data_IF_663570329528
#
_entry.id   IF_663570329528
#
_cell.length_a   1.000
_cell.length_b   1.000
_cell.length_c   1.000
_cell.angle_alpha   90.00
_cell.angle_beta   90.00
_cell.angle_gamma   90.00
#
_symmetry.space_group_name_H-M   'P 1'
#
loop_
_entity.id
_entity.type
_entity.pdbx_description
1 polymer ?
#
# COMPACT_ATOMS: atom_id res chain seq x y z
N UNK A 1 70.27 8.85 -48.66
CA UNK A 1 69.33 9.45 -49.04
C UNK A 1 67.97 9.22 -48.84
N UNK A 2 66.98 9.93 -47.65
CA UNK A 2 66.04 9.56 -47.50
C UNK A 2 65.19 8.45 -46.39
N UNK A 3 65.80 8.31 -45.27
CA UNK A 3 64.79 7.43 -44.14
C UNK A 3 63.61 7.54 -43.60
N UNK A 4 62.80 7.55 -44.07
CA UNK A 4 61.75 7.74 -43.25
C UNK A 4 61.50 7.28 -41.90
N UNK A 5 61.63 7.80 -41.34
CA UNK A 5 61.07 7.65 -39.55
C UNK A 5 59.39 7.77 -39.10
N UNK A 6 59.47 6.09 -39.31
CA UNK A 6 57.63 5.91 -38.50
C UNK A 6 57.29 6.30 -37.10
N UNK A 7 57.14 7.51 -36.06
CA UNK A 7 56.83 7.48 -34.97
C UNK A 7 55.53 6.84 -34.66
N UNK A 8 55.65 5.65 -33.94
CA UNK A 8 54.36 5.36 -33.44
C UNK A 8 53.80 5.92 -32.19
N UNK A 9 52.94 6.92 -32.01
CA UNK A 9 52.41 7.02 -31.07
C UNK A 9 51.88 6.30 -30.14
N UNK A 10 51.96 5.42 -29.31
CA UNK A 10 51.34 4.65 -28.24
C UNK A 10 50.39 5.46 -27.58
N UNK A 11 49.25 5.47 -27.59
CA UNK A 11 47.97 6.56 -27.17
C UNK A 11 47.61 5.14 -25.99
N UNK A 12 47.67 5.69 -24.96
CA UNK A 12 47.56 5.11 -23.33
C UNK A 12 46.46 5.53 -23.20
N UNK A 13 45.31 5.07 -23.64
CA UNK A 13 43.90 4.87 -22.89
C UNK A 13 43.85 4.74 -21.57
N UNK A 14 43.92 5.85 -20.70
CA UNK A 14 43.52 5.85 -19.00
C UNK A 14 41.96 5.51 -18.94
N UNK A 15 41.85 4.32 -18.59
CA UNK A 15 40.19 3.73 -18.27
C UNK A 15 40.16 4.52 -16.95
N UNK A 16 39.51 5.66 -16.81
CA UNK A 16 38.79 6.33 -15.65
C UNK A 16 37.32 5.66 -15.65
N UNK A 17 38.06 4.88 -14.14
CA UNK A 17 37.06 3.96 -13.76
C UNK A 17 36.36 4.99 -13.02
N UNK A 18 34.78 5.53 -14.00
CA UNK A 18 33.46 5.86 -13.05
C UNK A 18 33.58 5.22 -12.22
N UNK A 19 33.28 5.61 -10.81
CA UNK A 19 32.35 4.69 -10.13
C UNK A 19 30.55 4.29 -10.04
N UNK A 20 30.85 3.22 -10.71
CA UNK A 20 29.25 2.94 -10.65
C UNK A 20 28.72 3.47 -9.43
N UNK A 21 27.70 4.07 -9.53
CA UNK A 21 26.66 4.67 -8.64
C UNK A 21 25.65 3.22 -8.08
N UNK A 22 26.13 2.38 -7.92
CA UNK A 22 25.50 1.44 -7.26
C UNK A 22 24.28 1.97 -6.64
N UNK A 23 23.24 1.39 -6.93
CA UNK A 23 21.67 1.99 -5.92
C UNK A 23 21.95 1.83 -4.50
N UNK A 24 22.36 2.39 -4.20
CA UNK A 24 22.46 2.62 -2.20
C UNK A 24 20.80 2.63 -2.06
N UNK A 25 20.84 1.24 -1.61
CA UNK A 25 19.56 1.33 -1.36
C UNK A 25 19.12 1.60 0.33
N UNK A 26 18.68 3.04 0.20
CA UNK A 26 18.41 4.13 1.64
C UNK A 26 17.76 3.43 2.79
N UNK A 27 17.52 1.88 2.02
CA UNK A 27 17.13 1.22 3.96
C UNK A 27 17.52 0.05 3.72
N UNK A 28 17.97 -0.71 4.41
CA UNK A 28 18.73 -1.62 4.87
C UNK A 28 17.80 -2.62 4.30
N UNK A 29 17.68 -3.60 4.03
CA UNK A 29 17.32 -5.24 4.31
C UNK A 29 16.68 -5.50 5.86
N UNK A 30 15.65 -5.82 6.28
CA UNK A 30 15.59 -6.28 7.48
C UNK A 30 15.49 -5.10 8.33
N UNK A 31 15.66 -3.88 7.99
CA UNK A 31 15.80 -2.77 8.91
C UNK A 31 14.41 -1.31 8.51
N UNK A 32 14.58 -0.80 9.55
CA UNK A 32 13.33 -0.28 10.07
C UNK A 32 13.90 1.53 9.87
N UNK A 33 13.98 2.69 9.07
CA UNK A 33 14.01 3.75 9.09
C UNK A 33 12.87 4.35 9.37
N UNK A 34 12.83 5.60 10.18
CA UNK A 34 12.34 6.14 11.07
C UNK A 34 12.24 7.67 10.20
N UNK A 35 11.37 7.70 9.37
CA UNK A 35 12.03 9.53 8.20
C UNK A 35 11.90 10.66 9.44
N UNK A 36 11.05 10.87 10.08
CA UNK A 36 10.95 11.77 11.23
C UNK A 36 12.47 11.87 11.55
N UNK A 37 13.32 11.23 12.01
CA UNK A 37 14.96 11.45 12.92
C UNK A 37 15.64 10.70 12.18
N UNK A 38 15.37 10.39 10.35
CA UNK A 38 16.52 9.70 9.72
C UNK A 38 16.98 8.71 10.31
N UNK A 39 16.68 7.99 11.57
CA UNK A 39 17.79 7.08 11.82
C UNK A 39 16.67 5.63 11.58
N UNK A 40 17.79 4.27 10.96
CA UNK A 40 17.74 3.23 11.35
C UNK A 40 17.56 2.34 12.44
N UNK A 41 16.56 1.56 12.58
CA UNK A 41 16.51 0.73 13.77
C UNK A 41 16.37 -0.74 12.64
N UNK A 42 16.52 -1.68 14.38
CA UNK A 42 16.22 -3.21 13.76
C UNK A 42 14.66 -3.29 14.23
N UNK A 43 14.12 -4.44 14.03
CA UNK A 43 12.89 -5.03 13.79
C UNK A 43 12.86 -5.10 15.62
N UNK A 44 13.64 -5.64 16.40
CA UNK A 44 13.52 -5.50 17.79
C UNK A 44 13.22 -4.31 18.24
N UNK A 45 13.76 -3.64 17.94
CA UNK A 45 14.37 -1.81 18.27
C UNK A 45 12.98 -1.65 18.19
N UNK A 46 12.12 -1.57 16.87
CA UNK A 46 10.99 -1.12 16.78
C UNK A 46 9.85 -1.59 17.06
N UNK A 47 9.34 -2.93 17.42
CA UNK A 47 8.55 -3.51 17.39
C UNK A 47 7.81 -3.05 18.63
N UNK A 48 8.23 -2.86 20.20
CA UNK A 48 7.62 -2.06 21.18
C UNK A 48 6.59 -0.70 20.83
N UNK A 49 6.78 -0.36 19.60
CA UNK A 49 6.10 1.08 19.29
C UNK A 49 4.41 0.46 18.38
N UNK A 50 4.46 -1.03 18.34
CA UNK A 50 3.60 -1.02 17.65
C UNK A 50 2.75 -2.13 18.57
N UNK A 51 3.25 -2.48 19.64
CA UNK A 51 2.13 -3.08 20.69
C UNK A 51 0.98 -2.55 21.17
N UNK A 52 1.40 -1.04 21.49
CA UNK A 52 0.81 -0.28 22.22
C UNK A 52 -0.24 0.29 21.32
N UNK A 53 -0.49 0.24 20.11
CA UNK A 53 -1.13 0.96 19.10
C UNK A 53 -2.37 0.33 18.59
N UNK A 54 -3.31 1.50 18.82
CA UNK A 54 -4.76 0.98 18.77
C UNK A 54 -5.00 0.47 17.03
N UNK A 55 -4.27 1.21 16.05
CA UNK A 55 -4.46 1.17 14.91
C UNK A 55 -3.31 1.17 13.48
N UNK A 56 -3.17 0.10 13.51
CA UNK A 56 -1.82 0.04 12.41
C UNK A 56 -1.98 -0.21 10.79
N UNK A 57 -1.61 1.02 10.12
CA UNK A 57 -1.73 0.94 8.21
C UNK A 57 -0.27 0.32 7.99
N UNK A 58 -0.94 -0.83 7.25
CA UNK A 58 0.23 -1.74 6.33
C UNK A 58 -0.06 -1.47 4.93
N UNK A 59 1.18 -0.51 4.49
CA UNK A 59 1.41 -0.76 3.12
C UNK A 59 1.66 -1.56 2.45
N UNK A 60 1.52 -1.50 0.87
CA UNK A 60 1.71 -2.26 0.15
C UNK A 60 2.44 -2.15 -1.60
N UNK A 61 2.95 -2.27 -2.50
CA UNK A 61 2.67 -3.04 -3.43
C UNK A 61 2.10 -4.07 -4.69
N UNK A 62 0.79 -3.87 -4.41
CA UNK A 62 0.07 -5.39 -4.78
C UNK A 62 0.02 -6.58 -5.94
N UNK A 63 1.51 -6.30 -6.12
CA UNK A 63 2.09 -7.28 -6.97
C UNK A 63 3.69 -7.59 -6.42
N UNK A 64 3.77 -6.90 -5.33
CA UNK A 64 5.09 -7.45 -4.81
C UNK A 64 5.15 -8.55 -3.84
N UNK A 65 5.20 -10.01 -3.60
CA UNK A 65 5.39 -10.75 -2.68
C UNK A 65 6.21 -10.97 -1.43
N UNK A 66 7.04 -10.02 -1.52
CA UNK A 66 8.26 -9.47 -0.17
C UNK A 66 7.26 -8.36 0.52
N UNK A 67 6.56 -7.74 0.34
CA UNK A 67 5.52 -7.03 1.19
C UNK A 67 4.63 -7.85 1.77
N UNK A 68 3.90 -8.65 1.24
CA UNK A 68 2.60 -9.79 1.68
C UNK A 68 3.44 -10.40 2.61
N UNK A 69 4.77 -10.97 2.45
CA UNK A 69 5.23 -11.63 3.48
C UNK A 69 6.08 -10.72 4.72
N UNK A 70 6.28 -9.96 4.09
CA UNK A 70 6.44 -9.06 5.64
C UNK A 70 5.01 -8.12 6.31
N UNK A 71 3.93 -8.16 5.91
CA UNK A 71 2.79 -8.02 6.43
C UNK A 71 2.56 -9.47 7.24
N UNK A 72 2.67 -10.40 6.81
CA UNK A 72 2.17 -11.62 7.71
C UNK A 72 3.05 -11.99 8.60
N UNK A 73 4.80 -11.75 8.58
CA UNK A 73 5.50 -11.89 9.49
C UNK A 73 5.23 -10.90 10.55
N UNK A 74 4.82 -9.38 10.40
CA UNK A 74 4.73 -8.42 10.96
C UNK A 74 3.27 -8.84 12.02
N UNK A 75 1.96 -9.32 10.88
CA UNK A 75 0.88 -10.02 11.60
C UNK A 75 1.04 -10.88 12.73
N UNK A 76 2.07 -11.80 12.53
CA UNK A 76 2.19 -12.76 13.35
C UNK A 76 3.26 -13.04 14.73
N UNK A 77 4.36 -11.91 14.36
CA UNK A 77 4.75 -10.95 15.69
C UNK A 77 3.45 -10.18 16.55
N UNK A 78 2.80 -9.52 15.93
CA UNK A 78 1.75 -8.84 16.62
C UNK A 78 0.82 -9.60 17.54
N UNK A 79 0.40 -10.86 17.13
CA UNK A 79 -1.17 -11.86 17.17
C UNK A 79 0.01 -12.62 18.38
N UNK A 80 1.38 -13.00 18.54
CA UNK A 80 2.26 -13.53 19.65
C UNK A 80 2.26 -12.83 20.85
N UNK A 81 2.03 -11.44 21.02
CA UNK A 81 1.84 -10.59 22.09
C UNK A 81 0.41 -10.31 22.02
N UNK A 82 -0.25 -9.95 21.47
CA UNK A 82 -1.82 -9.56 21.73
C UNK A 82 -2.52 -10.26 20.40
N UNK A 83 -3.28 -11.50 20.80
CA UNK A 83 -4.48 -11.94 19.80
C UNK A 83 -5.48 -11.30 20.00
N UNK A 84 -5.94 -10.18 20.51
CA UNK A 84 -7.06 -9.45 19.89
C UNK A 84 -7.07 -8.50 18.90
N UNK A 85 -6.55 -8.97 17.65
CA UNK A 85 -6.64 -8.18 16.29
C UNK A 85 -8.06 -8.32 15.39
N UNK A 86 -7.97 -7.37 15.01
CA UNK A 86 -9.09 -7.59 13.62
C UNK A 86 -7.62 -6.80 12.30
N UNK A 87 -8.52 -7.69 11.11
CA UNK A 87 -7.46 -7.36 9.78
C UNK A 87 -8.55 -6.56 9.06
N UNK A 88 -7.98 -5.10 8.86
CA UNK A 88 -8.84 -4.55 7.53
C UNK A 88 -7.64 -4.98 5.83
N UNK A 89 -8.74 -5.41 5.15
CA UNK A 89 -8.40 -5.46 3.76
C UNK A 89 -8.93 -5.02 2.91
N UNK A 90 -8.43 -4.26 2.41
CA UNK A 90 -8.69 -3.11 1.12
C UNK A 90 -9.26 -3.87 -0.56
N UNK A 91 -8.73 -5.47 -0.49
CA UNK A 91 -9.15 -5.70 -1.58
C UNK A 91 -10.47 -6.27 -1.60
N UNK A 92 -11.28 -6.35 -0.68
CA UNK A 92 -12.78 -6.64 -0.53
C UNK A 92 -13.64 -5.52 -0.19
N UNK A 93 -14.60 -5.40 -1.42
CA UNK A 93 -15.76 -4.54 -1.27
C UNK A 93 -16.58 -4.73 -0.15
N UNK A 94 -17.07 -4.11 0.64
CA UNK A 94 -18.10 -4.52 1.59
C UNK A 94 -19.06 -5.12 1.96
N UNK A 95 -19.48 -5.54 0.41
CA UNK A 95 -20.78 -6.66 0.13
C UNK A 95 -20.16 -8.11 0.65
N UNK A 96 -18.41 -7.75 0.49
CA UNK A 96 -17.77 -9.13 0.59
C UNK A 96 -17.50 -9.68 2.27
N UNK A 97 -18.18 -9.00 3.26
CA UNK A 97 -18.23 -9.18 4.85
C UNK A 97 -18.84 -10.83 4.90
N UNK A 98 -19.56 -10.94 4.62
CA UNK A 98 -20.10 -12.74 4.79
C UNK A 98 -19.36 -13.48 4.28
N UNK A 99 -18.68 -13.17 3.59
CA UNK A 99 -18.38 -14.75 2.85
C UNK A 99 -16.39 -14.34 3.69
N UNK A 100 -16.08 -12.86 4.43
CA UNK A 100 -14.58 -13.32 4.94
C UNK A 100 -15.01 -13.63 6.74
N UNK A 101 -16.46 -13.30 6.61
CA UNK A 101 -17.13 -14.36 7.96
C UNK A 101 -17.29 -15.76 7.95
N UNK A 102 -17.47 -16.37 6.76
CA UNK A 102 -17.76 -17.92 6.33
C UNK A 102 -16.24 -18.39 6.32
N UNK A 103 -15.38 -17.66 5.92
CA UNK A 103 -13.93 -18.39 5.60
C UNK A 103 -13.30 -18.09 7.08
N UNK A 104 -13.71 -16.93 7.98
CA UNK A 104 -12.69 -17.14 9.16
C UNK A 104 -12.71 -18.30 10.21
N UNK A 105 -14.48 -18.58 9.86
CA UNK A 105 -15.07 -19.42 10.87
C UNK A 105 -14.72 -20.72 10.27
N UNK A 106 -14.14 -21.04 9.18
CA UNK A 106 -14.13 -22.07 8.29
C UNK A 106 -15.42 -22.98 7.72
N UNK A 107 -16.22 -22.57 7.68
CA UNK A 107 -17.52 -22.52 6.76
C UNK A 107 -17.37 -23.11 5.53
N UNK A 108 -16.35 -22.63 4.84
CA UNK A 108 -16.02 -23.11 2.91
C UNK A 108 -14.74 -22.99 2.90
N UNK A 109 -14.20 -23.89 2.00
CA UNK A 109 -12.96 -24.13 1.97
C UNK A 109 -12.39 -23.16 1.16
N UNK A 110 -10.69 -23.49 1.04
CA UNK A 110 -9.81 -22.42 -0.07
C UNK A 110 -10.61 -22.62 -1.85
N UNK A 111 -11.27 -23.83 -2.57
CA UNK A 111 -11.88 -23.11 -3.66
C UNK A 111 -12.87 -22.31 -3.39
N UNK A 112 -13.62 -22.72 -2.71
CA UNK A 112 -15.29 -22.35 -2.73
C UNK A 112 -15.18 -20.20 -2.29
N UNK A 113 -13.97 -19.94 -1.37
CA UNK A 113 -13.75 -19.22 -0.80
C UNK A 113 -12.93 -18.19 -2.04
N UNK A 114 -12.00 -18.73 -3.22
CA UNK A 114 -11.53 -18.10 -4.42
C UNK A 114 -12.74 -17.73 -5.26
N UNK A 115 -13.74 -18.56 -5.62
CA UNK A 115 -14.73 -18.69 -6.52
C UNK A 115 -16.12 -17.85 -6.01
N UNK A 116 -16.19 -16.90 -5.03
CA UNK A 116 -16.95 -16.70 -4.23
C UNK A 116 -16.95 -14.91 -4.25
N UNK A 117 -15.36 -14.97 -3.83
CA UNK A 117 -14.50 -13.74 -3.52
C UNK A 117 -14.35 -13.09 -4.79
N UNK A 118 -14.75 -13.94 -6.63
CA UNK A 118 -14.58 -12.80 -7.60
C UNK A 118 -13.26 -12.25 -7.60
N UNK A 119 -12.52 -13.00 -7.05
CA UNK A 119 -11.33 -12.32 -6.83
C UNK A 119 -10.45 -12.01 -8.19
N UNK A 120 -10.58 -12.40 -9.38
CA UNK A 120 -9.29 -12.05 -10.54
C UNK A 120 -10.66 -10.96 -10.91
N UNK A 121 -11.84 -10.76 -10.84
CA UNK A 121 -12.55 -9.27 -11.08
C UNK A 121 -12.48 -8.51 -10.10
N UNK A 122 -12.95 -8.73 -9.04
CA UNK A 122 -12.69 -7.68 -7.98
C UNK A 122 -11.14 -6.91 -7.95
N UNK A 123 -9.99 -7.94 -7.31
CA UNK A 123 -8.49 -7.35 -7.27
C UNK A 123 -7.58 -7.45 -8.32
N UNK A 124 -7.68 -8.82 -8.98
CA UNK A 124 -6.68 -9.56 -10.70
C UNK A 124 -5.27 -9.26 -9.81
N UNK A 125 -5.06 -9.57 -8.95
CA UNK A 125 -3.65 -9.83 -8.93
C UNK A 125 -3.57 -11.28 -8.00
N UNK A 126 -2.22 -11.82 -8.15
CA UNK A 126 -1.84 -13.39 -7.98
C UNK A 126 -2.66 -13.29 -6.45
N UNK A 127 -3.33 -14.46 -6.20
CA UNK A 127 -3.91 -14.58 -5.23
C UNK A 127 -3.03 -15.87 -3.80
N UNK A 128 -2.41 -16.28 -4.29
CA UNK A 128 -1.06 -16.95 -3.37
C UNK A 128 -0.12 -15.35 -2.83
N UNK A 129 -0.15 -14.37 -3.32
CA UNK A 129 0.57 -13.69 -2.75
C UNK A 129 -0.13 -13.36 -0.99
N UNK A 130 -2.07 -13.13 -1.50
CA UNK A 130 -2.50 -12.88 -0.36
C UNK A 130 -3.26 -13.56 0.26
N UNK A 131 -2.61 -15.22 -0.09
CA UNK A 131 -3.57 -16.75 0.26
C UNK A 131 -2.93 -16.38 1.69
N UNK A 132 -1.75 -16.96 2.29
CA UNK A 132 -1.03 -16.52 3.81
C UNK A 132 -1.60 -15.57 4.79
N UNK A 133 -2.21 -14.37 4.59
CA UNK A 133 -2.58 -13.58 5.38
C UNK A 133 -4.27 -13.99 5.35
N UNK A 134 -4.92 -14.70 4.44
CA UNK A 134 -6.80 -15.09 4.80
C UNK A 134 -6.08 -16.53 5.71
N UNK A 135 -5.30 -17.26 5.00
CA UNK A 135 -5.18 -18.34 5.47
C UNK A 135 -4.41 -18.15 7.44
N UNK A 136 -3.74 -17.44 7.68
CA UNK A 136 -3.54 -16.88 9.18
C UNK A 136 -4.44 -16.45 9.64
N UNK A 137 -5.26 -15.48 9.44
CA UNK A 137 -6.46 -15.07 9.95
C UNK A 137 -7.81 -16.10 10.48
N UNK A 138 -7.79 -17.14 9.07
CA UNK A 138 -8.80 -18.10 9.44
C UNK A 138 -8.16 -19.35 10.68
N UNK A 139 -6.52 -19.59 10.39
CA UNK A 139 -6.39 -20.42 11.73
C UNK A 139 -6.31 -19.97 12.91
N UNK A 140 -6.21 -18.98 13.13
CA UNK A 140 -5.99 -18.15 14.58
C UNK A 140 -7.60 -17.61 14.81
N UNK A 141 -8.62 -17.55 13.62
CA UNK A 141 -9.98 -16.85 14.56
C UNK A 141 -9.66 -15.61 14.34
N UNK A 142 -9.13 -15.13 13.58
CA UNK A 142 -8.85 -13.77 13.29
C UNK A 142 -10.02 -13.07 12.39
N UNK A 143 -10.61 -12.00 13.18
CA UNK A 143 -12.08 -11.06 12.21
C UNK A 143 -11.18 -10.32 11.23
N UNK A 144 -11.70 -10.38 9.91
CA UNK A 144 -11.30 -9.98 9.02
C UNK A 144 -12.26 -9.07 8.25
N UNK A 145 -12.01 -7.91 8.01
CA UNK A 145 -13.32 -6.39 7.69
C UNK A 145 -12.83 -6.34 6.22
N UNK A 146 -13.97 -6.34 5.55
CA UNK A 146 -14.12 -5.56 3.99
C UNK A 146 -14.26 -3.92 4.44
N UNK A 147 -12.94 -3.47 4.04
CA UNK A 147 -13.01 -1.82 3.81
C UNK A 147 -13.36 -1.18 2.72
N UNK A 148 -13.27 -1.82 1.85
CA UNK A 148 -13.20 -0.91 0.27
C UNK A 148 -14.80 -0.96 -0.14
N UNK A 149 -15.27 -0.03 -1.61
CA UNK A 149 -16.65 0.02 -2.03
C UNK A 149 -15.98 -0.62 -3.00
N UNK A 150 -17.52 -1.00 -3.95
CA UNK A 150 -17.43 -1.67 -4.64
C UNK A 150 -16.98 -1.02 -6.20
N UNK A 151 -16.29 -1.29 -7.41
CA UNK A 151 -15.30 -0.41 -7.96
C UNK A 151 -16.78 0.01 -9.11
N UNK A 152 -17.88 0.03 -8.98
CA UNK A 152 -18.83 0.52 -9.86
C UNK A 152 -18.99 1.71 -9.49
N UNK A 153 -19.06 1.96 -7.95
CA UNK A 153 -19.20 3.09 -6.95
C UNK A 153 -18.37 4.03 -7.09
N UNK A 154 -16.98 3.78 -7.57
CA UNK A 154 -15.41 4.27 -7.81
C UNK A 154 -15.48 4.99 -9.19
N UNK A 155 -16.19 3.87 -10.20
CA UNK A 155 -16.27 4.89 -11.84
C UNK A 155 -17.11 5.63 -11.72
N UNK A 156 -18.45 5.61 -11.16
CA UNK A 156 -20.01 6.16 -11.15
C UNK A 156 -19.23 7.63 -10.53
N UNK A 157 -18.68 7.92 -9.81
CA UNK A 157 -17.96 9.32 -8.71
C UNK A 157 -17.12 9.80 -9.67
N UNK A 158 -16.02 8.98 -10.24
CA UNK A 158 -15.32 9.62 -11.63
C UNK A 158 -16.06 9.94 -12.92
N UNK A 159 -17.20 9.53 -12.89
CA UNK A 159 -17.64 10.15 -14.09
C UNK A 159 -18.55 11.19 -13.49
N UNK A 160 -19.26 11.43 -12.74
CA UNK A 160 -20.25 12.29 -12.41
C UNK A 160 -20.27 13.13 -11.22
N UNK A 161 -18.93 13.02 -10.63
CA UNK A 161 -18.83 13.65 -9.47
C UNK A 161 -19.49 13.18 -8.26
N UNK A 162 -18.68 13.13 -6.99
CA UNK A 162 -19.91 12.55 -5.64
C UNK A 162 -21.14 13.06 -5.44
N UNK A 163 -20.90 14.72 -5.28
CA UNK A 163 -22.05 15.26 -4.78
C UNK A 163 -23.38 14.91 -5.67
N UNK A 164 -23.45 14.51 -6.95
CA UNK A 164 -24.23 13.70 -8.06
C UNK A 164 -24.64 12.17 -7.39
N UNK A 165 -24.19 11.22 -6.60
CA UNK A 165 -24.33 10.55 -6.20
C UNK A 165 -25.45 10.09 -5.34
N UNK A 166 -26.91 9.37 -5.97
CA UNK A 166 -28.22 9.49 -5.00
C UNK A 166 -27.36 8.80 -3.60
N UNK A 167 -27.83 8.99 -2.78
CA UNK A 167 -27.90 8.58 -1.18
C UNK A 167 -28.01 6.83 -1.11
N UNK A 168 -28.94 6.50 -2.42
CA UNK A 168 -28.74 4.79 -2.01
C UNK A 168 -27.99 4.27 -2.54
N UNK A 169 -26.97 5.06 -3.96
CA UNK A 169 -25.78 4.42 -3.97
C UNK A 169 -24.48 4.51 -4.02
N UNK A 170 -24.32 5.60 -2.76
CA UNK A 170 -23.32 5.76 -2.02
C UNK A 170 -22.86 4.86 -1.12
N UNK A 171 -23.24 3.50 -1.16
CA UNK A 171 -23.06 2.66 -0.01
C UNK A 171 -22.86 2.94 1.63
N UNK A 172 -23.22 3.84 2.26
CA UNK A 172 -22.85 4.18 3.75
C UNK A 172 -21.96 5.03 3.44
N UNK A 173 -21.36 5.41 2.86
CA UNK A 173 -20.35 6.02 2.65
C UNK A 173 -20.54 7.60 2.88
N UNK A 174 -20.15 8.73 4.27
CA UNK A 174 -20.20 10.07 4.16
C UNK A 174 -19.55 10.97 3.30
N UNK A 175 -19.33 11.89 3.00
CA UNK A 175 -18.75 12.93 2.57
C UNK A 175 -16.92 12.53 2.58
N UNK A 176 -16.31 12.51 1.63
CA UNK A 176 -14.82 12.81 2.00
C UNK A 176 -14.38 14.08 2.32
N UNK A 177 -13.44 14.20 2.98
CA UNK A 177 -12.71 15.32 3.72
C UNK A 177 -12.20 15.86 2.30
N UNK A 178 -12.00 17.23 2.33
CA UNK A 178 -11.32 17.86 1.01
C UNK A 178 -9.82 17.82 1.58
N UNK A 179 -9.22 17.50 0.03
CA UNK A 179 -7.51 16.88 -0.15
C UNK A 179 -7.45 18.36 0.37
N UNK A 180 -6.31 18.20 0.92
CA UNK A 180 -5.14 19.00 0.63
C UNK A 180 -4.23 19.62 0.03
N UNK A 181 -3.92 20.37 -0.59
CA UNK A 181 -2.90 21.00 -1.66
C UNK A 181 -1.95 20.16 -1.93
N UNK A 182 -1.54 19.47 -1.25
CA UNK A 182 0.39 18.59 -1.17
C UNK A 182 -0.60 17.40 -1.62
N UNK A 183 -1.77 16.69 -1.29
CA UNK A 183 -2.09 15.65 -1.94
C UNK A 183 -2.94 16.23 -3.11
N UNK A 184 -3.52 17.16 -3.67
CA UNK A 184 -3.77 17.54 -5.04
C UNK A 184 -2.72 17.33 -5.71
N UNK A 185 -1.38 17.61 -5.74
CA UNK A 185 -0.27 17.78 -6.30
C UNK A 185 0.22 16.16 -6.67
N UNK A 186 0.31 15.67 -5.15
CA UNK A 186 0.82 14.11 -5.57
C UNK A 186 0.00 13.51 -6.41
N UNK A 187 -1.61 13.66 -6.36
CA UNK A 187 -2.93 13.39 -7.03
C UNK A 187 -2.29 13.22 -9.12
N UNK A 188 -1.70 15.12 -8.76
CA UNK A 188 -1.74 15.05 -10.38
C UNK A 188 -0.10 14.23 -11.15
N UNK A 189 0.64 14.57 -10.22
CA UNK A 189 1.99 13.85 -10.92
C UNK A 189 1.13 11.90 -11.13
N UNK A 190 0.79 11.44 -10.22
CA UNK A 190 -0.18 10.04 -10.55
C UNK A 190 -0.91 10.28 -11.68
N UNK A 191 -1.64 11.04 -12.06
CA UNK A 191 -2.72 11.04 -13.28
C UNK A 191 -2.45 11.54 -14.33
N UNK A 192 -0.99 11.99 -14.56
CA UNK A 192 0.04 12.17 -15.51
C UNK A 192 0.63 10.83 -16.38
N UNK A 193 0.64 9.97 -15.16
CA UNK A 193 1.01 8.96 -15.73
C UNK A 193 0.49 7.68 -15.73
N UNK A 194 -0.32 7.84 -16.04
CA UNK A 194 -1.87 6.74 -15.87
C UNK A 194 -2.25 7.63 -18.09
N UNK A 195 -1.91 8.43 -18.45
CA UNK A 195 -2.25 8.88 -20.00
C UNK A 195 -0.80 8.69 -20.95
N UNK A 196 -0.81 7.92 -21.87
CA UNK A 196 -0.08 7.72 -22.66
C UNK A 196 0.18 9.03 -23.74
N UNK A 197 -1.80 9.51 -23.86
CA UNK A 197 -2.45 10.22 -24.74
C UNK A 197 -2.85 11.56 -24.01
N UNK A 198 -1.84 12.86 -24.22
CA UNK A 198 -2.38 14.17 -23.75
C UNK A 198 -3.49 14.50 -23.65
N UNK A 199 -4.30 14.38 -24.43
CA UNK A 199 -5.13 15.17 -25.27
C UNK A 199 -6.67 14.77 -24.24
N UNK A 200 -6.04 13.28 -23.54
CA UNK A 200 -7.24 13.04 -22.46
C UNK A 200 -7.02 13.50 -20.98
N UNK A 201 -5.67 14.22 -21.15
CA UNK A 201 -5.37 15.00 -19.72
C UNK A 201 -6.65 16.67 -19.60
N UNK A 202 -7.73 15.88 -19.26
CA UNK A 202 -8.36 16.95 -18.80
C UNK A 202 -8.54 17.86 -17.78
N UNK A 203 -8.62 19.40 -17.27
CA UNK A 203 -9.45 19.45 -15.81
C UNK A 203 -10.59 18.78 -15.40
N UNK A 204 -11.51 18.34 -16.54
CA UNK A 204 -12.66 17.59 -15.59
C UNK A 204 -12.50 16.08 -15.64
N UNK A 205 -11.68 15.64 -16.22
CA UNK A 205 -11.08 14.21 -16.00
C UNK A 205 -10.01 13.84 -15.10
N UNK A 206 -9.56 14.98 -14.78
CA UNK A 206 -8.49 15.12 -13.33
C UNK A 206 -8.86 15.26 -12.09
N UNK A 207 -10.53 16.14 -12.23
CA UNK A 207 -10.78 16.49 -11.06
C UNK A 207 -11.74 15.18 -10.99
N UNK A 208 -12.44 14.19 -11.89
CA UNK A 208 -12.99 13.10 -11.47
C UNK A 208 -12.32 12.19 -10.63
N UNK A 209 -11.10 12.02 -11.12
CA UNK A 209 -9.73 11.60 -10.62
C UNK A 209 -9.64 11.48 -9.03
N UNK A 210 -9.66 13.02 -8.60
CA UNK A 210 -9.20 13.50 -7.61
C UNK A 210 -10.57 12.71 -6.45
N UNK A 211 -12.18 13.07 -6.94
CA UNK A 211 -12.94 12.67 -6.08
C UNK A 211 -12.99 11.13 -6.08
N UNK A 212 -12.58 10.15 -7.17
CA UNK A 212 -12.78 9.24 -6.96
C UNK A 212 -11.71 8.80 -6.21
N UNK A 213 -10.61 8.97 -5.94
CA UNK A 213 -9.39 9.08 -4.35
C UNK A 213 -9.62 8.83 -3.40
N UNK A 214 -10.87 10.01 -3.39
CA UNK A 214 -10.56 10.76 -2.19
C UNK A 214 -12.13 9.75 -1.35
N UNK A 215 -12.91 9.56 -2.39
CA UNK A 215 -13.80 8.57 -2.10
C UNK A 215 -13.76 7.04 -1.25
N UNK A 216 -12.35 6.46 -2.40
CA UNK A 216 -11.87 5.37 -1.99
C UNK A 216 -11.22 5.37 -0.63
N UNK A 217 -10.46 6.48 -0.78
CA UNK A 217 -9.50 6.64 1.10
C UNK A 217 -11.04 6.97 1.45
N UNK A 218 -12.31 7.39 1.61
CA UNK A 218 -12.82 7.94 2.76
C UNK A 218 -13.87 6.59 3.67
N UNK A 219 -13.82 5.74 1.85
CA UNK A 219 -14.65 4.33 2.40
C UNK A 219 -13.51 3.47 3.47
N UNK A 220 -12.10 3.25 3.38
CA UNK A 220 -11.34 2.30 3.80
C UNK A 220 -11.14 2.98 5.17
N UNK A 221 -11.03 4.82 5.39
CA UNK A 221 -11.15 4.91 7.03
C UNK A 221 -12.24 5.07 7.47
N UNK A 222 -13.62 5.42 7.38
CA UNK A 222 -14.51 5.06 7.55
C UNK A 222 -14.83 3.64 7.94
N UNK A 223 -14.57 2.32 7.30
CA UNK A 223 -14.66 1.06 7.55
C UNK A 223 -13.53 0.57 9.03
N UNK A 224 -12.76 0.94 8.63
CA UNK A 224 -11.42 0.88 9.92
C UNK A 224 -12.20 1.73 11.30
N UNK A 225 -12.32 3.22 10.86
CA UNK A 225 -12.74 3.91 12.27
C UNK A 225 -13.98 3.22 12.82
N UNK A 226 -15.30 2.49 11.94
CA UNK A 226 -16.65 1.78 12.77
C UNK A 226 -15.87 0.63 13.46
N UNK A 227 -14.87 0.17 13.01
CA UNK A 227 -14.54 -1.38 13.53
C UNK A 227 -13.60 -0.70 14.64
N UNK A 228 -13.02 0.16 15.10
CA UNK A 228 -11.95 0.68 16.15
C UNK A 228 -13.02 1.25 16.96
N UNK A 229 -14.07 1.43 16.72
CA UNK A 229 -15.39 2.23 17.79
C UNK A 229 -16.36 1.10 18.30
N UNK A 230 -16.25 -0.06 17.17
CA UNK A 230 -17.14 -1.00 17.60
C UNK A 230 -16.06 -2.18 18.47
N UNK A 231 -14.65 -2.07 18.59
CA UNK A 231 -13.76 -3.00 19.15
C UNK A 231 -13.16 -2.65 19.82
N UNK A 232 -13.54 -1.47 20.87
CA UNK A 232 -12.58 -0.73 21.89
C UNK A 232 -11.40 -1.35 22.00
N UNK A 233 -11.25 -2.91 22.86
CA UNK A 233 -10.46 -3.48 23.66
C UNK A 233 -9.49 -4.30 22.22
N UNK A 234 -9.44 -4.20 20.57
CA UNK A 234 -9.17 -4.69 19.37
C UNK A 234 -7.74 -3.89 19.22
N UNK A 235 -6.63 -4.47 18.85
CA UNK A 235 -6.09 -3.71 17.76
C UNK A 235 -6.45 -4.01 16.32
N UNK A 236 -6.50 -2.78 15.67
CA UNK A 236 -6.51 -2.89 13.88
C UNK A 236 -6.04 -2.84 12.82
N UNK A 237 -5.71 -4.08 12.12
CA UNK A 237 -4.41 -3.58 11.00
C UNK A 237 -5.05 -3.77 10.09
N UNK A 238 -4.93 -1.84 9.17
CA UNK A 238 -5.15 -2.48 7.84
C UNK A 238 -4.17 -2.46 6.76
N UNK A 239 -4.70 -3.79 5.93
CA UNK A 239 -3.74 -3.56 5.02
C UNK A 239 -4.31 -3.56 3.65
N UNK A 240 -3.35 -2.56 2.84
CA UNK A 240 -3.58 -1.51 2.17
C UNK A 240 -2.24 -1.13 1.14
N UNK A 241 -2.97 -0.37 -0.56
CA UNK A 241 -1.59 -0.17 -0.92
C UNK A 241 -0.86 1.27 -0.88
N UNK A 242 0.46 1.03 -0.51
CA UNK A 242 1.09 1.94 0.17
C UNK A 242 0.97 3.51 -0.01
N UNK A 243 0.27 3.62 -1.61
CA UNK A 243 -0.53 4.99 -2.05
C UNK A 243 -1.68 5.50 -1.11
N UNK A 244 -2.30 4.95 -0.62
CA UNK A 244 -3.13 5.26 0.25
C UNK A 244 -2.89 5.67 1.85
N UNK A 245 -1.57 5.54 2.04
CA UNK A 245 -1.33 5.78 3.25
C UNK A 245 0.42 7.04 3.43
N UNK A 246 0.93 7.31 2.36
CA UNK A 246 2.38 7.35 2.40
C UNK A 246 1.88 9.14 2.39
N UNK A 247 2.80 9.76 2.51
CA UNK A 247 3.00 11.61 3.35
C UNK A 247 1.87 12.13 4.19
N UNK A 248 0.61 11.10 4.92
CA UNK A 248 0.08 11.40 5.46
C UNK A 248 -1.37 11.55 4.77
N UNK A 249 -1.26 11.35 3.31
CA UNK A 249 -2.41 12.13 2.74
C UNK A 249 -3.73 10.92 2.96
N UNK A 250 -4.56 10.27 2.22
CA UNK A 250 -5.08 9.34 1.33
C UNK A 250 -6.21 8.81 2.75
N UNK A 251 -6.03 7.73 3.02
CA UNK A 251 -6.25 6.63 4.59
C UNK A 251 -6.38 7.41 5.61
N UNK A 252 -4.69 7.99 6.03
CA UNK A 252 -4.59 8.89 7.12
C UNK A 252 -5.48 10.30 7.41
N UNK A 253 -5.15 10.68 6.44
CA UNK A 253 -6.39 11.80 6.35
C UNK A 253 -7.42 12.03 6.74
N UNK A 254 -8.00 11.06 5.56
CA UNK A 254 -9.69 10.59 6.23
C UNK A 254 -10.05 10.42 7.14
N UNK A 255 -9.09 9.11 8.25
CA UNK A 255 -9.10 8.74 9.21
C UNK A 255 -9.27 10.15 10.74
N UNK A 256 -8.38 11.06 10.52
CA UNK A 256 -7.85 11.89 11.06
C UNK A 256 -9.53 12.95 10.67
N UNK A 257 -10.11 12.89 9.36
CA UNK A 257 -10.90 14.18 9.63
C UNK A 257 -12.65 13.15 10.49
N UNK A 258 -12.24 12.38 10.77
CA UNK A 258 -13.64 10.86 11.18
C UNK A 258 -12.75 10.67 12.64
N UNK A 259 -12.02 11.20 13.47
CA UNK A 259 -11.90 11.45 14.57
C UNK A 259 -10.69 10.17 15.12
N UNK A 260 -10.16 9.43 14.16
CA UNK A 260 -9.06 8.39 14.28
C UNK A 260 -7.48 9.40 14.39
N UNK A 261 -7.21 10.03 15.37
CA UNK A 261 -5.59 10.74 15.16
C UNK A 261 -4.81 9.70 15.89
N UNK A 262 -5.13 8.70 16.56
CA UNK A 262 -3.79 7.81 17.29
C UNK A 262 -3.64 6.03 15.99
N UNK A 263 -2.81 6.36 15.37
CA UNK A 263 -2.48 5.68 13.96
C UNK A 263 -1.04 5.53 14.07
N UNK A 264 -0.34 4.35 13.74
CA UNK A 264 1.05 4.05 12.79
C UNK A 264 0.69 3.58 11.62
N UNK A 265 2.02 4.46 10.87
CA UNK A 265 1.66 4.04 8.87
C UNK A 265 2.94 3.56 8.93
N UNK A 266 2.74 2.02 8.52
CA UNK A 266 4.22 1.29 7.98
C UNK A 266 4.00 1.13 6.35
N UNK A 267 5.03 1.58 5.98
CA UNK A 267 4.97 1.32 4.43
C UNK A 267 6.78 0.42 4.24
N UNK A 268 6.12 -0.55 3.71
CA UNK A 268 7.56 -1.43 2.88
C UNK A 268 8.11 -0.45 1.47
N UNK A 269 9.45 -0.93 1.68
CA UNK A 269 10.44 -0.04 0.79
C UNK A 269 10.74 -1.23 -0.69
N UNK A 270 10.80 -0.94 -1.45
CA UNK A 270 11.70 -1.67 -2.85
C UNK A 270 11.95 -0.49 -3.80
N UNK A 271 12.50 -1.71 -4.62
CA UNK A 271 13.55 -0.95 -5.82
C UNK A 271 12.95 0.10 -6.51
N UNK A 272 11.22 0.22 -6.69
CA UNK A 272 9.93 0.97 -7.32
C UNK A 272 10.13 2.37 -6.59
N UNK A 273 11.01 2.77 -4.98
CA UNK A 273 10.59 3.59 -4.77
C UNK A 273 12.21 4.25 -4.90
N UNK A 274 12.23 5.89 -5.17
CA UNK A 274 13.28 6.67 -5.11
C UNK A 274 13.60 7.01 -4.06
N UNK A 275 14.57 6.88 -3.49
CA UNK A 275 14.97 7.21 -1.67
C UNK A 275 14.76 9.19 -1.77
N UNK A 276 14.93 9.65 -2.91
CA UNK A 276 14.69 11.42 -2.72
C UNK A 276 13.27 11.34 -2.66
N UNK A 277 12.31 10.41 -2.56
CA UNK A 277 10.66 10.95 -2.56
C UNK A 277 10.76 10.83 -0.95
N UNK A 278 11.64 9.97 -0.35
CA UNK A 278 11.10 10.02 1.71
C UNK A 278 11.15 11.23 1.84
N UNK A 279 10.30 11.91 2.43
CA UNK A 279 10.51 13.01 3.36
C UNK A 279 10.02 12.87 5.00
N UNK A 280 10.16 13.31 5.81
CA UNK A 280 9.57 13.52 7.04
C UNK A 280 8.28 13.03 7.51
N UNK A 281 7.58 13.07 6.74
CA UNK A 281 6.11 12.82 6.63
C UNK A 281 6.00 11.64 5.78
N UNK A 282 6.43 10.73 5.36
CA UNK A 282 6.32 9.90 4.20
C UNK A 282 5.56 8.71 4.81
N UNK A 283 5.98 8.08 5.82
CA UNK A 283 5.05 7.52 7.22
C UNK A 283 5.89 7.55 8.19
N UNK A 284 5.15 6.88 9.01
CA UNK A 284 6.11 7.10 11.07
C UNK A 284 6.80 5.95 10.86
N UNK A 285 7.20 4.80 9.75
CA UNK A 285 8.08 4.09 9.57
C UNK A 285 8.14 3.05 8.30
N UNK A 286 9.22 3.14 8.00
CA UNK A 286 9.33 2.62 6.51
C UNK A 286 10.18 0.91 6.60
N UNK A 287 9.60 0.24 5.82
CA UNK A 287 10.25 -1.17 6.51
C UNK A 287 11.31 -1.63 5.06
N UNK A 288 12.64 -2.20 4.81
CA UNK A 288 13.01 -2.09 4.35
C UNK A 288 12.73 -3.47 3.48
N UNK A 289 12.18 -4.00 2.85
CA UNK A 289 11.86 -5.28 1.91
C UNK A 289 12.65 -6.06 1.37
N UNK A 290 12.78 -6.95 1.00
CA UNK A 290 13.66 -7.82 0.24
C UNK A 290 13.04 -7.66 -1.23
N UNK A 291 14.25 -6.94 -2.36
CA UNK A 291 14.01 -6.48 -3.87
C UNK A 291 13.63 -8.22 -3.84
N UNK A 292 12.88 -8.20 -4.67
CA UNK A 292 12.43 -9.35 -5.69
C UNK A 292 12.97 -9.13 -7.41
N UNK A 293 14.64 -8.98 -7.39
CA UNK A 293 15.26 -9.17 -8.33
C UNK A 293 15.21 -10.55 -8.41
N UNK A 294 14.38 -11.16 -9.51
CA UNK A 294 14.61 -12.23 -10.65
C UNK A 294 14.94 -13.80 -9.57
N UNK A 295 13.08 -13.99 -9.50
CA UNK A 295 13.08 -15.12 -10.10
C UNK A 295 12.71 -15.51 -11.62
N UNK A 296 13.92 -15.12 -12.78
CA UNK A 296 14.08 -15.84 -13.83
C UNK A 296 13.47 -17.12 -13.50
N UNK A 297 11.78 -16.97 -13.86
CA UNK A 297 11.55 -18.59 -14.75
C UNK A 297 12.29 -18.28 -16.20
N UNK A 298 13.71 -18.94 -16.41
CA UNK A 298 13.59 -19.67 -17.99
C UNK A 298 12.48 -20.03 -18.00
N UNK A 299 11.81 -19.98 -19.48
CA UNK A 299 10.55 -20.50 -20.37
C UNK A 299 11.65 -21.83 -20.74
N UNK A 300 11.54 -22.85 -20.54
CA UNK A 300 11.20 -24.46 -21.25
C UNK A 300 9.72 -24.51 -21.41
#
# INVERSE_FOLDING_TARGET
MNRRIIYLITLTLLLISNPSWANEQCIPEGQWLIPSSGKTQTTQAYFPQLENQKMILLGEHHANAAHHQWQLALLKQLYAKNPNLIIGLEMFPRRMQPLLDQWVNKQIDKAAFIKASEWDKIWAYDFNNYYPLFSFARNNHIPLVAINVDKSLLRMVRKHGWENIPEQHRQGISDPAKPSEPYVRQLATSFQGHYSDPSKITKKAFLGFVQQQLLWDRAMAEALANTARNNPNKQIVGIMGSWHIINGHGVPYQLRSVGVNNMLTLVPWDDHLDCQSINQQFADAIYGAQSTDALSFSAD
#
